data_IF_892712186447
#
_entry.id   IF_892712186447
#
_cell.length_a   1.000
_cell.length_b   1.000
_cell.length_c   1.000
_cell.angle_alpha   90.00
_cell.angle_beta   90.00
_cell.angle_gamma   90.00
#
_symmetry.space_group_name_H-M   'P 1'
#
loop_
_entity.id
_entity.type
_entity.pdbx_description
1 polymer ?
#
# COMPACT_ATOMS: atom_id res chain seq x y z
N UNK A 1 -34.60 62.08 34.22
CA UNK A 1 -33.23 61.15 33.99
C UNK A 1 -33.48 60.34 32.93
N UNK A 2 -33.08 60.41 31.87
CA UNK A 2 -33.06 58.89 30.89
C UNK A 2 -32.33 57.90 31.15
N UNK A 3 -33.37 57.20 31.56
CA UNK A 3 -32.86 55.39 31.88
C UNK A 3 -32.09 55.18 30.15
N UNK A 4 -31.02 55.11 30.28
CA UNK A 4 -30.24 53.82 28.83
C UNK A 4 -30.28 52.76 29.10
N UNK A 5 -30.94 52.14 28.17
CA UNK A 5 -31.22 50.61 28.35
C UNK A 5 -29.97 50.20 27.40
N UNK A 6 -29.11 48.98 27.83
CA UNK A 6 -28.29 48.54 27.27
C UNK A 6 -29.26 47.31 26.95
N UNK A 7 -28.97 47.35 25.47
CA UNK A 7 -28.97 45.64 24.99
C UNK A 7 -27.96 44.59 25.13
N UNK A 8 -28.02 43.52 25.69
CA UNK A 8 -27.18 42.63 26.03
C UNK A 8 -26.83 41.91 24.66
N UNK A 9 -25.88 42.03 23.79
CA UNK A 9 -25.75 41.55 22.87
C UNK A 9 -25.76 39.74 23.02
N UNK A 10 -26.16 38.98 22.73
CA UNK A 10 -25.80 37.36 23.35
C UNK A 10 -25.02 36.86 22.16
N UNK A 11 -23.51 36.96 22.65
CA UNK A 11 -22.84 36.34 21.66
C UNK A 11 -23.05 34.65 21.62
N UNK A 12 -23.69 34.32 20.40
CA UNK A 12 -23.41 33.00 20.20
C UNK A 12 -22.04 32.60 19.55
N UNK A 13 -20.90 31.96 20.43
CA UNK A 13 -20.03 31.30 20.09
C UNK A 13 -20.64 29.90 19.41
N UNK A 14 -20.31 30.20 17.92
CA UNK A 14 -20.52 28.99 17.12
C UNK A 14 -19.18 28.00 17.40
N UNK A 15 -19.37 27.07 18.30
CA UNK A 15 -18.19 26.02 19.02
C UNK A 15 -18.27 25.59 16.95
N UNK A 16 -17.65 25.52 16.43
CA UNK A 16 -17.04 24.79 15.16
C UNK A 16 -16.84 23.58 15.79
N UNK A 17 -17.32 22.25 14.73
CA UNK A 17 -17.18 20.99 15.24
C UNK A 17 -15.55 21.48 14.95
N UNK A 18 -14.74 20.89 16.08
CA UNK A 18 -13.06 20.52 15.53
C UNK A 18 -13.12 19.45 14.30
N UNK A 19 -12.61 20.45 13.83
CA UNK A 19 -12.38 19.47 12.17
C UNK A 19 -11.22 18.06 12.19
N UNK A 20 -11.79 16.76 12.11
CA UNK A 20 -11.60 15.52 12.15
C UNK A 20 -10.73 15.46 11.09
N UNK A 21 -9.30 14.54 10.96
CA UNK A 21 -8.97 14.61 10.05
C UNK A 21 -10.22 13.87 8.92
N UNK A 22 -10.20 13.79 7.64
CA UNK A 22 -11.12 13.22 7.05
C UNK A 22 -10.50 12.81 5.46
N UNK A 23 -9.15 12.50 5.71
CA UNK A 23 -7.93 12.73 4.48
C UNK A 23 -7.43 10.83 4.24
N UNK A 24 -6.92 10.39 5.68
CA UNK A 24 -6.58 9.63 5.55
C UNK A 24 -7.03 8.05 4.58
N UNK A 25 -6.20 7.52 3.60
CA UNK A 25 -7.06 6.52 2.51
C UNK A 25 -6.01 5.18 2.66
N UNK A 26 -4.99 5.19 3.70
CA UNK A 26 -4.43 3.97 3.72
C UNK A 26 -3.23 4.19 4.36
N UNK A 27 -2.60 2.75 4.23
CA UNK A 27 -1.12 2.82 4.58
C UNK A 27 -0.29 1.64 4.54
N UNK A 28 0.75 1.04 4.96
CA UNK A 28 1.43 -0.10 5.29
C UNK A 28 2.73 0.66 5.91
N UNK A 29 2.91 -0.68 6.95
CA UNK A 29 4.40 -0.77 7.40
C UNK A 29 5.30 -1.43 6.71
N UNK A 30 6.64 -1.31 6.70
CA UNK A 30 7.63 -2.09 6.09
C UNK A 30 8.75 -2.08 7.00
N UNK A 31 9.66 -3.36 7.16
CA UNK A 31 10.41 -3.37 8.13
C UNK A 31 11.93 -4.23 7.29
N UNK A 32 13.19 -3.96 7.59
CA UNK A 32 13.77 -4.66 7.37
C UNK A 32 15.26 -5.05 8.34
N UNK A 33 15.75 -6.15 7.87
CA UNK A 33 16.88 -6.48 8.76
C UNK A 33 18.12 -5.97 8.73
N UNK A 34 18.58 -5.26 10.33
CA UNK A 34 19.97 -4.80 9.83
C UNK A 34 20.83 -5.93 10.16
N UNK A 35 20.96 -6.00 11.93
CA UNK A 35 22.08 -7.34 11.95
C UNK A 35 21.39 -7.52 13.56
N UNK A 36 21.54 -9.08 14.22
CA UNK A 36 21.20 -9.55 15.14
C UNK A 36 19.21 -9.28 15.54
N UNK A 37 18.65 -8.35 16.16
CA UNK A 37 17.57 -8.19 16.74
C UNK A 37 17.19 -6.54 16.36
N UNK A 38 18.28 -5.92 15.17
CA UNK A 38 17.91 -5.05 15.05
C UNK A 38 17.29 -4.41 13.50
N UNK A 39 16.06 -3.84 13.34
CA UNK A 39 15.44 -3.88 12.30
C UNK A 39 15.10 -2.17 12.21
N UNK A 40 15.24 -1.55 10.78
CA UNK A 40 14.86 -0.75 10.03
C UNK A 40 12.93 -0.42 9.84
N UNK A 41 12.26 0.56 10.04
CA UNK A 41 10.79 0.42 9.88
C UNK A 41 11.08 1.56 9.09
N UNK A 42 9.90 1.43 8.08
CA UNK A 42 9.37 2.54 7.04
C UNK A 42 7.84 2.56 7.05
N UNK A 43 7.31 3.76 7.78
CA UNK A 43 5.63 3.70 8.25
C UNK A 43 5.53 4.64 6.51
N UNK A 44 4.03 4.11 6.04
CA UNK A 44 3.69 5.03 4.67
C UNK A 44 2.07 4.60 5.50
N UNK A 45 1.81 6.86 5.43
CA UNK A 45 0.58 6.60 5.89
C UNK A 45 0.30 7.62 4.37
N UNK A 46 -0.71 6.85 3.75
CA UNK A 46 -1.56 7.11 2.52
C UNK A 46 -2.28 8.65 2.49
N UNK A 47 -2.49 9.67 2.31
CA UNK A 47 -3.88 10.78 2.08
C UNK A 47 -4.02 11.40 1.04
N UNK A 48 -5.31 12.30 1.50
CA UNK A 48 -5.53 12.44 -0.39
C UNK A 48 -4.74 13.67 -0.71
N UNK A 49 -4.04 13.67 -2.16
CA UNK A 49 -3.02 14.71 -2.31
C UNK A 49 -3.07 15.51 -1.85
N UNK A 50 -4.33 16.52 -2.25
CA UNK A 50 -4.78 18.05 -1.73
C UNK A 50 -4.20 18.34 -0.08
N UNK A 51 -4.25 17.29 0.97
CA UNK A 51 -4.61 17.22 2.26
C UNK A 51 -3.71 18.51 2.83
N UNK A 52 -4.40 19.31 3.69
CA UNK A 52 -3.54 20.05 4.23
C UNK A 52 -3.67 19.90 6.02
N UNK A 53 -3.91 18.87 6.42
CA UNK A 53 -3.65 18.42 7.91
C UNK A 53 -2.10 18.07 8.05
N UNK A 54 -1.61 18.43 9.08
CA UNK A 54 -0.71 18.48 9.89
C UNK A 54 -0.37 17.10 10.22
N UNK A 55 0.67 16.23 9.53
CA UNK A 55 0.98 15.32 9.28
C UNK A 55 2.99 15.02 10.26
N UNK A 56 3.57 15.87 10.59
CA UNK A 56 4.92 15.88 10.56
C UNK A 56 5.30 15.16 11.83
N UNK A 57 4.33 14.03 12.67
CA UNK A 57 4.32 13.34 13.35
C UNK A 57 3.76 12.51 13.80
N UNK A 58 3.94 11.08 13.89
CA UNK A 58 2.49 9.97 14.49
C UNK A 58 3.39 9.04 15.55
N UNK A 59 2.23 8.61 16.06
CA UNK A 59 2.64 7.71 17.16
C UNK A 59 2.83 6.61 16.81
N UNK A 60 4.21 5.64 16.94
CA UNK A 60 4.66 4.13 17.08
C UNK A 60 4.74 3.30 17.37
N UNK A 61 4.41 2.31 18.07
CA UNK A 61 4.67 1.27 19.01
C UNK A 61 5.35 -0.22 18.05
N UNK A 62 6.29 -0.24 18.57
CA UNK A 62 7.45 -1.36 17.83
C UNK A 62 6.76 -3.06 18.51
N UNK A 63 6.06 -2.91 19.11
CA UNK A 63 5.13 -4.19 19.51
C UNK A 63 5.85 -4.39 20.48
N UNK A 64 6.64 -4.48 21.62
CA UNK A 64 7.49 -4.70 22.58
C UNK A 64 6.83 -3.81 23.72
N UNK A 65 6.79 -4.24 25.14
CA UNK A 65 6.68 -3.84 26.59
C UNK A 65 6.94 -2.03 26.90
N UNK A 66 7.63 -1.93 25.55
CA UNK A 66 8.16 -0.40 25.45
C UNK A 66 6.69 0.71 25.29
N UNK A 67 6.69 1.76 25.85
CA UNK A 67 5.37 2.95 25.31
C UNK A 67 5.88 3.40 23.89
N UNK A 68 4.57 3.42 23.43
CA UNK A 68 4.86 4.72 22.27
C UNK A 68 5.55 5.74 22.10
N UNK A 69 6.27 5.56 20.71
CA UNK A 69 7.00 6.84 20.50
C UNK A 69 6.59 7.58 19.28
N UNK A 70 6.87 8.85 19.32
CA UNK A 70 6.91 9.78 18.32
C UNK A 70 8.11 9.52 17.32
N UNK A 71 7.75 9.53 15.72
CA UNK A 71 8.26 9.87 14.59
C UNK A 71 8.32 11.26 13.92
N UNK A 72 9.46 11.48 13.28
CA UNK A 72 8.92 12.80 12.65
C UNK A 72 8.83 12.36 10.81
N UNK A 73 7.93 12.97 10.62
CA UNK A 73 7.19 12.81 9.55
C UNK A 73 7.91 12.84 8.13
N UNK A 74 8.05 13.03 7.04
CA UNK A 74 8.22 13.29 5.61
C UNK A 74 7.72 13.30 4.63
N UNK A 75 7.05 14.44 4.50
CA UNK A 75 6.05 14.48 3.58
C UNK A 75 6.56 13.88 1.57
N UNK A 76 5.95 12.79 1.09
CA UNK A 76 7.15 12.20 0.22
C UNK A 76 6.39 12.57 -1.04
N UNK A 77 5.97 11.54 -1.60
CA UNK A 77 5.21 11.34 -3.12
C UNK A 77 3.98 11.62 -3.22
N UNK A 78 3.66 11.87 -4.78
CA UNK A 78 2.04 12.11 -4.83
C UNK A 78 1.90 11.57 -6.03
N UNK A 79 1.06 10.92 -6.17
CA UNK A 79 0.32 10.32 -7.11
C UNK A 79 -1.13 9.71 -7.36
N UNK A 80 -2.14 10.04 -8.29
CA UNK A 80 -3.32 9.31 -8.78
C UNK A 80 -4.21 10.08 -7.59
N UNK A 81 -3.94 11.10 -7.05
CA UNK A 81 -4.73 12.10 -6.06
C UNK A 81 -4.86 11.10 -4.70
N UNK A 82 -3.29 10.66 -4.50
CA UNK A 82 -2.79 10.02 -2.98
C UNK A 82 -1.74 11.15 -2.89
N UNK A 83 -1.52 11.31 -1.72
CA UNK A 83 -0.19 11.93 -1.18
C UNK A 83 0.29 11.07 -0.14
N UNK A 84 1.71 10.21 0.16
CA UNK A 84 2.37 9.55 0.98
C UNK A 84 3.41 10.34 2.03
N UNK A 85 3.12 10.13 3.26
CA UNK A 85 3.74 10.46 4.39
C UNK A 85 4.73 9.42 4.74
N UNK A 86 6.09 9.77 4.94
CA UNK A 86 6.79 8.60 5.26
C UNK A 86 8.01 9.14 6.89
N UNK A 87 7.54 7.38 7.48
CA UNK A 87 8.18 7.90 8.84
C UNK A 87 9.54 6.83 9.23
N UNK A 88 10.57 7.18 9.27
CA UNK A 88 11.23 6.19 9.64
C UNK A 88 11.68 6.15 11.25
N UNK A 89 12.01 4.51 11.45
CA UNK A 89 12.44 4.31 12.89
C UNK A 89 13.76 2.75 12.83
N UNK A 90 14.39 3.20 13.83
CA UNK A 90 15.56 1.98 13.70
C UNK A 90 15.31 1.11 15.16
N UNK A 91 15.40 0.09 15.51
CA UNK A 91 14.53 -0.66 17.03
C UNK A 91 15.62 -1.81 17.05
N UNK A 92 15.96 -2.13 18.14
CA UNK A 92 16.29 -3.59 18.67
C UNK A 92 15.62 -4.25 19.55
N UNK A 93 15.04 -5.09 19.15
CA UNK A 93 14.42 -6.17 20.14
C UNK A 93 15.41 -7.01 21.24
N UNK A 94 14.72 -6.77 22.64
CA UNK A 94 15.69 -7.65 23.56
C UNK A 94 15.50 -9.49 23.40
N UNK A 95 14.65 -9.48 22.39
CA UNK A 95 14.27 -11.48 21.95
C UNK A 95 13.82 -11.54 21.37
N UNK A 96 14.15 -12.99 20.67
CA UNK A 96 13.51 -13.50 19.96
C UNK A 96 11.84 -13.49 20.46
N UNK A 97 11.08 -13.52 19.46
CA UNK A 97 9.59 -13.56 19.85
C UNK A 97 8.23 -13.26 18.42
N UNK A 98 7.23 -12.95 18.92
CA UNK A 98 6.55 -12.48 18.04
C UNK A 98 6.62 -10.75 18.37
N UNK A 99 5.99 -9.94 17.26
CA UNK A 99 5.89 -8.63 17.86
C UNK A 99 4.65 -8.07 16.81
N UNK A 100 4.08 -7.27 17.18
CA UNK A 100 2.87 -6.88 16.11
C UNK A 100 3.20 -5.64 16.58
N UNK A 101 3.97 -4.72 15.12
CA UNK A 101 3.86 -3.30 15.31
C UNK A 101 2.84 -2.79 14.64
N UNK A 102 2.40 -1.03 15.05
CA UNK A 102 1.58 -0.53 15.37
C UNK A 102 1.52 0.96 15.22
N UNK A 103 0.50 1.43 13.89
CA UNK A 103 0.58 2.81 14.09
C UNK A 103 -0.82 3.28 14.34
N UNK A 104 -0.87 4.30 15.11
CA UNK A 104 -2.59 4.71 15.56
C UNK A 104 -2.62 5.79 15.20
N UNK A 105 -3.58 6.69 14.42
CA UNK A 105 -3.67 7.99 13.68
C UNK A 105 -5.10 8.27 14.25
N UNK A 106 -5.01 9.77 13.49
CA UNK A 106 -6.85 10.02 13.41
C UNK A 106 -7.56 9.42 13.14
N UNK A 107 -9.17 9.63 13.67
CA UNK A 107 -10.14 9.09 12.46
C UNK A 107 -10.69 9.20 11.12
N UNK A 108 -10.98 7.81 10.93
CA UNK A 108 -11.03 7.30 9.30
C UNK A 108 -11.98 8.69 8.81
N UNK A 109 -12.39 8.81 7.60
CA UNK A 109 -13.22 8.94 6.62
C UNK A 109 -14.89 8.69 7.59
N UNK A 110 -15.21 10.04 7.11
CA UNK A 110 -16.51 9.48 7.78
C UNK A 110 -17.33 8.49 6.07
N UNK A 111 -18.40 7.74 6.79
CA UNK A 111 -19.00 7.35 5.76
C UNK A 111 -18.48 5.58 4.80
N UNK A 112 -17.18 5.41 5.49
CA UNK A 112 -16.69 4.19 5.49
C UNK A 112 -17.98 3.11 5.32
N UNK A 113 -18.65 2.77 4.21
CA UNK A 113 -20.01 1.50 3.96
C UNK A 113 -19.58 0.30 5.21
N UNK A 114 -17.80 -0.44 4.88
CA UNK A 114 -18.10 -1.40 5.91
C UNK A 114 -16.75 -1.23 7.40
N UNK A 115 -16.81 0.14 7.65
CA UNK A 115 -16.96 0.34 8.77
C UNK A 115 -17.95 1.42 10.10
N UNK A 116 -18.76 0.48 10.63
CA UNK A 116 -19.52 0.66 11.51
C UNK A 116 -19.31 2.21 12.18
N UNK A 117 -20.02 3.48 12.04
CA UNK A 117 -19.53 4.69 12.61
C UNK A 117 -18.11 5.24 12.53
N UNK A 118 -17.55 4.74 11.20
CA UNK A 118 -16.43 5.04 10.56
C UNK A 118 -15.56 6.35 11.68
N UNK A 119 -16.34 7.30 11.20
CA UNK A 119 -15.68 8.50 11.75
C UNK A 119 -15.21 8.96 12.97
N UNK A 120 -15.79 7.60 14.20
CA UNK A 120 -15.59 7.75 15.41
C UNK A 120 -14.55 6.82 15.46
N UNK A 121 -13.52 6.06 14.39
CA UNK A 121 -13.12 4.73 14.60
C UNK A 121 -11.67 5.59 13.88
N UNK A 122 -10.25 5.07 14.92
CA UNK A 122 -9.19 5.55 14.39
C UNK A 122 -8.74 4.80 13.13
N UNK A 123 -7.77 5.10 12.50
CA UNK A 123 -6.63 4.45 11.72
C UNK A 123 -5.72 3.48 12.30
N UNK A 124 -5.58 2.40 12.07
CA UNK A 124 -4.80 1.25 13.01
C UNK A 124 -3.85 0.73 11.48
N UNK A 125 -2.77 1.19 11.64
CA UNK A 125 -1.92 0.36 10.66
C UNK A 125 -0.62 -0.57 11.71
N UNK A 126 -0.81 -2.00 10.98
CA UNK A 126 0.12 -2.89 11.39
C UNK A 126 0.88 -3.41 10.45
N UNK A 127 2.07 -4.46 11.27
CA UNK A 127 3.02 -5.50 11.03
C UNK A 127 3.20 -6.55 11.80
N UNK A 128 3.30 -7.69 11.58
CA UNK A 128 3.72 -9.05 12.13
C UNK A 128 5.44 -9.15 11.73
N UNK A 129 5.99 -9.21 12.95
CA UNK A 129 7.50 -9.90 12.73
C UNK A 129 8.19 -11.01 13.74
N UNK A 130 8.41 -11.74 13.30
CA UNK A 130 8.50 -13.43 14.38
C UNK A 130 10.04 -13.11 14.34
N UNK A 131 10.61 -12.69 15.37
CA UNK A 131 12.25 -13.04 14.85
C UNK A 131 12.63 -14.85 15.83
N UNK A 132 12.88 -15.25 14.80
CA UNK A 132 13.17 -16.73 15.19
C UNK A 132 14.53 -16.86 15.06
N UNK A 133 15.27 -17.85 15.85
CA UNK A 133 16.85 -18.44 16.17
C UNK A 133 17.02 -19.16 14.85
N UNK A 134 15.63 -19.91 14.19
CA UNK A 134 15.45 -20.95 13.76
C UNK A 134 15.11 -20.72 12.10
N UNK A 135 14.46 -19.73 11.78
CA UNK A 135 14.19 -19.09 10.63
C UNK A 135 15.00 -18.30 10.03
N UNK A 136 15.72 -17.53 10.95
CA UNK A 136 16.75 -16.40 10.60
C UNK A 136 16.38 -14.92 10.71
N UNK A 137 16.94 -14.32 9.76
CA UNK A 137 16.98 -12.93 9.84
C UNK A 137 15.31 -12.70 8.27
N UNK A 138 14.46 -11.74 8.57
CA UNK A 138 13.31 -11.38 7.71
C UNK A 138 13.00 -9.91 7.31
N UNK A 139 13.33 -9.44 6.49
CA UNK A 139 12.66 -8.00 5.57
C UNK A 139 11.45 -8.58 5.02
N UNK A 140 10.65 -7.53 5.97
CA UNK A 140 9.41 -7.30 5.25
C UNK A 140 9.16 -7.25 3.83
N UNK A 141 7.80 -8.14 2.49
CA UNK A 141 7.41 -8.13 1.96
C UNK A 141 7.31 -6.60 1.25
N UNK A 142 8.21 -6.19 -0.10
CA UNK A 142 7.55 -4.85 -0.14
C UNK A 142 6.51 -4.91 -1.44
N UNK A 143 5.93 -4.15 -1.30
CA UNK A 143 4.40 -3.62 -1.95
C UNK A 143 4.82 -2.88 -2.76
N UNK A 144 5.06 -3.17 -4.44
CA UNK A 144 5.55 -1.58 -5.31
C UNK A 144 3.93 -1.18 -6.08
N UNK A 145 3.00 -1.80 -5.98
CA UNK A 145 1.93 -0.77 -6.28
C UNK A 145 1.39 0.28 -6.26
N UNK A 146 1.47 1.73 -6.15
CA UNK A 146 0.71 2.85 -5.29
C UNK A 146 -0.99 2.42 -4.82
N UNK A 147 -0.79 2.90 -3.95
CA UNK A 147 -2.63 2.78 -3.25
C UNK A 147 -3.37 2.90 -4.18
N UNK A 148 -3.32 4.33 -5.11
CA UNK A 148 -3.89 5.00 -5.84
C UNK A 148 -4.14 4.02 -7.48
N UNK A 149 -3.19 3.28 -7.77
CA UNK A 149 -3.17 2.57 -8.81
C UNK A 149 -4.50 0.90 -8.85
N UNK A 150 -5.34 2.41 -8.82
CA UNK A 150 -6.98 0.90 -8.86
C UNK A 150 -7.44 1.05 -10.76
N UNK A 151 -7.66 0.00 -10.96
CA UNK A 151 -8.41 -0.29 -12.12
C UNK A 151 -9.69 -0.39 -12.25
N UNK A 152 -10.63 -0.04 -12.92
CA UNK A 152 -12.18 -0.57 -13.17
C UNK A 152 -12.47 -0.60 -14.41
N UNK A 153 -12.98 -1.89 -14.82
CA UNK A 153 -13.19 -2.49 -15.88
C UNK A 153 -14.61 -3.44 -15.89
N UNK A 154 -15.14 -3.62 -16.74
CA UNK A 154 -16.66 -4.35 -16.66
C UNK A 154 -17.36 -4.41 -14.88
N UNK A 155 -17.10 -2.84 -14.40
CA UNK A 155 -17.96 -3.39 -13.07
C UNK A 155 -17.13 -4.17 -12.02
N UNK A 156 -16.02 -4.26 -12.53
CA UNK A 156 -15.28 -4.73 -11.34
C UNK A 156 -13.89 -3.58 -11.14
N UNK A 157 -13.82 -3.05 -9.83
CA UNK A 157 -12.65 -2.70 -9.08
C UNK A 157 -11.45 -4.02 -9.02
N UNK A 158 -10.32 -3.60 -9.60
CA UNK A 158 -9.07 -4.04 -9.15
C UNK A 158 -7.66 -3.06 -8.74
N UNK A 159 -7.03 -4.34 -8.00
CA UNK A 159 -5.67 -3.27 -7.21
C UNK A 159 -5.04 -4.90 -7.43
N UNK A 160 -3.76 -4.66 -7.51
CA UNK A 160 -2.71 -5.86 -7.40
C UNK A 160 -1.72 -5.25 -6.71
N UNK A 161 -1.01 -5.82 -5.57
CA UNK A 161 0.03 -5.31 -4.23
C UNK A 161 1.21 -5.05 -5.00
N UNK A 162 1.27 -6.49 -5.89
CA UNK A 162 2.76 -7.34 -6.53
C UNK A 162 3.98 -6.64 -5.62
N UNK A 163 3.68 -7.08 -4.80
CA UNK A 163 4.69 -7.38 -3.20
C UNK A 163 5.65 -8.49 -3.69
N UNK A 164 7.28 -8.02 -3.75
CA UNK A 164 8.25 -8.74 -3.42
C UNK A 164 8.84 -9.09 -2.18
N UNK A 165 9.65 -10.06 -2.05
CA UNK A 165 10.35 -10.60 -0.75
C UNK A 165 11.46 -10.15 -1.11
N UNK A 166 12.38 -9.51 -0.24
CA UNK A 166 13.65 -9.40 -0.44
C UNK A 166 14.59 -10.33 0.04
N UNK A 167 14.04 -11.45 0.80
CA UNK A 167 14.58 -12.37 1.40
C UNK A 167 14.27 -14.13 0.73
N UNK A 168 13.64 -13.49 -0.54
CA UNK A 168 13.48 -15.16 -1.25
C UNK A 168 12.29 -15.66 -0.69
N UNK A 169 11.21 -15.39 0.09
CA UNK A 169 10.54 -15.85 0.75
C UNK A 169 9.25 -16.33 -0.30
N UNK A 170 8.25 -17.55 0.52
CA UNK A 170 6.89 -17.02 -0.33
C UNK A 170 6.12 -16.50 0.45
N UNK A 171 5.58 -16.02 -1.01
CA UNK A 171 4.20 -14.89 -0.49
C UNK A 171 3.09 -15.72 -0.86
N UNK A 172 2.16 -15.41 0.73
CA UNK A 172 0.72 -15.83 0.88
C UNK A 172 -0.41 -14.54 0.87
N UNK A 173 -1.08 -14.21 -0.51
CA UNK A 173 -1.90 -12.99 0.09
C UNK A 173 -3.45 -13.61 0.78
N UNK A 174 -3.88 -12.90 1.38
CA UNK A 174 -5.16 -12.71 1.95
C UNK A 174 -6.01 -11.82 2.37
N UNK A 175 -7.33 -11.62 2.71
CA UNK A 175 -8.05 -10.52 3.00
C UNK A 175 -8.02 -10.45 4.82
N UNK A 176 -7.37 -9.47 5.19
CA UNK A 176 -7.73 -9.33 6.48
C UNK A 176 -9.12 -7.99 6.87
N UNK A 177 -9.10 -8.56 8.19
CA UNK A 177 -10.69 -7.08 8.59
C UNK A 177 -10.22 -6.04 9.21
N UNK A 178 -10.50 -4.95 8.59
CA UNK A 178 -10.03 -3.39 8.58
C UNK A 178 -10.00 -2.90 9.96
N UNK A 179 -10.78 -3.60 10.73
CA UNK A 179 -11.02 -3.46 12.58
C UNK A 179 -11.46 -4.59 12.97
N UNK A 180 -11.44 -4.95 14.62
CA UNK A 180 -12.15 -5.70 14.67
C UNK A 180 -13.34 -5.76 14.42
N UNK A 181 -13.97 -6.67 14.18
CA UNK A 181 -15.61 -6.89 13.75
C UNK A 181 -16.17 -6.25 12.26
N UNK A 182 -14.72 -5.30 12.11
CA UNK A 182 -15.04 -5.22 10.24
C UNK A 182 -15.38 -5.84 9.48
N UNK A 183 -16.70 -5.40 8.46
CA UNK A 183 -17.21 -6.67 7.33
C UNK A 183 -15.85 -6.44 6.06
N UNK A 184 -15.78 -7.73 5.22
CA UNK A 184 -15.55 -7.49 3.97
C UNK A 184 -16.22 -7.03 3.31
N UNK A 185 -16.26 -6.04 2.33
CA UNK A 185 -16.94 -6.03 1.00
C UNK A 185 -17.16 -6.98 0.39
N UNK A 186 -18.97 -6.99 -0.32
CA UNK A 186 -19.49 -7.72 -0.84
C UNK A 186 -18.52 -8.35 -1.76
N UNK A 187 -18.11 -9.23 -2.00
CA UNK A 187 -17.95 -10.06 -3.56
C UNK A 187 -16.47 -9.34 -3.33
N UNK A 188 -15.66 -9.23 -2.73
CA UNK A 188 -14.21 -8.60 -2.52
C UNK A 188 -13.12 -9.99 -2.37
N UNK A 189 -12.60 -10.09 -3.24
CA UNK A 189 -11.30 -11.34 -3.18
C UNK A 189 -9.86 -10.94 -3.21
N UNK A 190 -9.34 -11.85 -3.08
CA UNK A 190 -7.79 -11.71 -3.35
C UNK A 190 -6.98 -12.71 -4.04
N UNK A 191 -6.35 -12.90 -4.93
CA UNK A 191 -5.91 -14.16 -5.50
C UNK A 191 -4.70 -14.60 -4.58
N UNK A 192 -4.38 -15.30 -3.84
CA UNK A 192 -3.76 -15.73 -3.04
C UNK A 192 -2.59 -15.58 -3.04
N UNK A 193 -2.05 -16.21 -4.51
CA UNK A 193 -0.26 -16.20 -5.00
C UNK A 193 0.20 -14.91 -5.91
N UNK A 194 -1.05 -13.97 -6.95
CA UNK A 194 -0.49 -13.08 -7.35
C UNK A 194 -1.17 -11.54 -6.70
N UNK A 195 -1.68 -12.02 -5.34
CA UNK A 195 -1.78 -10.61 -4.65
C UNK A 195 -2.93 -9.67 -5.72
N UNK A 196 -3.59 -9.98 -6.61
CA UNK A 196 -4.52 -9.51 -7.28
C UNK A 196 -6.05 -9.30 -6.64
N UNK A 197 -6.39 -7.99 -5.72
CA UNK A 197 -7.41 -7.96 -5.53
C UNK A 197 -8.25 -7.57 -6.28
N UNK A 198 -9.64 -7.91 -6.31
CA UNK A 198 -10.89 -7.73 -7.11
C UNK A 198 -12.11 -7.10 -6.30
N UNK A 199 -12.96 -6.60 -6.31
CA UNK A 199 -14.23 -6.60 -6.29
C UNK A 199 -15.78 -6.04 -7.03
N UNK A 200 -16.85 -6.09 -6.95
CA UNK A 200 -17.86 -5.34 -7.86
C UNK A 200 -17.90 -4.30 -7.69
N UNK A 201 -17.87 -2.81 -8.86
CA UNK A 201 -18.28 -1.37 -8.04
C UNK A 201 -19.51 -1.43 -7.42
N UNK A 202 -19.27 -1.10 -6.21
CA UNK A 202 -20.39 -0.18 -5.32
C UNK A 202 -20.45 0.60 -4.96
N UNK A 203 -21.84 1.77 -4.46
CA UNK A 203 -21.67 2.93 -4.28
C UNK A 203 -21.00 3.52 -2.89
N UNK A 204 -20.47 4.23 -2.66
CA UNK A 204 -20.00 5.09 -1.83
C UNK A 204 -18.32 4.37 -1.21
N UNK A 205 -17.86 4.36 -0.32
CA UNK A 205 -16.45 4.44 0.48
C UNK A 205 -16.57 2.78 0.83
N UNK A 206 -15.49 2.30 0.66
CA UNK A 206 -14.87 0.77 0.75
C UNK A 206 -13.50 1.09 1.24
N UNK A 207 -13.10 0.13 2.55
CA UNK A 207 -11.80 -0.05 2.66
C UNK A 207 -11.43 -1.36 2.55
N UNK A 208 -10.13 -1.97 2.76
CA UNK A 208 -9.97 -3.41 2.24
C UNK A 208 -8.57 -3.30 3.06
N UNK A 209 -7.93 -4.90 3.43
CA UNK A 209 -6.77 -4.75 4.05
C UNK A 209 -6.32 -5.96 3.45
N UNK A 210 -4.92 -5.80 2.34
CA UNK A 210 -4.64 -6.99 1.79
C UNK A 210 -3.71 -7.24 2.72
N UNK A 211 -3.31 -8.41 3.43
CA UNK A 211 -2.48 -9.38 4.14
C UNK A 211 -1.25 -10.27 3.31
N UNK A 212 0.18 -10.12 3.59
CA UNK A 212 0.87 -10.52 2.87
C UNK A 212 1.79 -11.04 3.92
N UNK A 213 1.84 -12.58 3.66
CA UNK A 213 2.61 -13.51 4.60
C UNK A 213 4.08 -13.66 4.11
N UNK A 214 4.79 -13.55 4.80
CA UNK A 214 6.21 -14.01 4.41
C UNK A 214 6.39 -15.61 4.93
N UNK A 215 6.28 -16.45 4.21
CA UNK A 215 6.65 -18.02 4.84
C UNK A 215 7.68 -18.84 4.66
N UNK A 216 8.43 -19.37 5.32
CA UNK A 216 9.80 -19.73 5.56
C UNK A 216 9.85 -21.11 6.28
N UNK A 217 10.25 -22.26 5.41
CA UNK A 217 10.00 -23.70 6.19
C UNK A 217 8.50 -24.11 6.71
N UNK A 218 7.40 -23.52 6.04
CA UNK A 218 6.14 -24.08 5.91
C UNK A 218 5.64 -23.43 7.52
N UNK A 219 6.49 -21.97 8.05
CA UNK A 219 5.23 -21.24 8.36
C UNK A 219 6.07 -19.47 8.67
N UNK A 220 4.91 -19.13 8.68
CA UNK A 220 4.77 -17.62 8.87
C UNK A 220 5.67 -17.03 9.68
N UNK A 221 6.38 -16.32 9.08
CA UNK A 221 7.34 -15.64 9.71
C UNK A 221 7.81 -13.47 10.14
N UNK A 222 6.93 -13.26 8.65
CA UNK A 222 6.06 -11.78 9.02
C UNK A 222 5.46 -11.97 8.13
N UNK A 223 4.17 -11.16 8.33
CA UNK A 223 2.86 -10.16 7.65
C UNK A 223 3.07 -9.07 7.15
N UNK A 224 2.72 -8.40 6.26
CA UNK A 224 2.92 -7.02 5.57
C UNK A 224 1.52 -6.99 5.71
N UNK A 225 0.44 -5.73 6.34
CA UNK A 225 -0.60 -5.70 6.06
C UNK A 225 -0.83 -4.13 5.09
N UNK A 226 -1.21 -4.05 3.70
CA UNK A 226 -1.70 -2.50 3.06
C UNK A 226 -3.51 -2.14 3.60
N UNK A 227 -3.73 -1.38 3.92
CA UNK A 227 -5.24 -0.71 4.09
C UNK A 227 -5.40 0.12 2.81
N UNK A 228 -6.25 0.03 2.45
CA UNK A 228 -6.92 0.96 0.79
C UNK A 228 -7.69 1.22 1.32
N UNK A 229 -8.54 2.45 1.17
CA UNK A 229 -9.59 3.17 0.88
C UNK A 229 -10.19 3.57 -0.80
N UNK A 230 -11.45 2.65 -1.05
CA UNK A 230 -11.75 2.97 -2.17
C UNK A 230 -12.52 3.72 -2.37
N UNK A 231 -13.15 4.95 -3.40
CA UNK A 231 -14.07 5.77 -3.02
C UNK A 231 -14.67 5.64 -4.49
N UNK A 232 -15.67 4.81 -4.78
CA UNK A 232 -16.02 4.18 -5.99
C UNK A 232 -17.08 5.77 -6.77
N UNK A 233 -17.38 6.42 -6.11
CA UNK A 233 -17.82 6.95 -6.53
C UNK A 233 -16.93 8.30 -6.85
N UNK A 234 -15.71 8.62 -6.48
CA UNK A 234 -14.50 9.34 -7.26
C UNK A 234 -14.20 8.39 -8.46
N UNK A 235 -14.06 7.06 -8.06
CA UNK A 235 -13.71 6.05 -9.84
C UNK A 235 -14.87 6.06 -10.41
N UNK A 236 -15.92 6.62 -10.65
CA UNK A 236 -17.27 6.09 -11.70
C UNK A 236 -16.64 7.51 -12.03
N UNK A 237 -16.85 8.87 -11.40
CA UNK A 237 -16.68 10.20 -11.93
C UNK A 237 -15.20 10.11 -12.85
N UNK A 238 -14.10 9.61 -12.34
CA UNK A 238 -12.91 9.83 -13.00
C UNK A 238 -12.82 8.89 -13.90
N UNK A 239 -13.55 7.59 -14.30
CA UNK A 239 -13.47 6.35 -15.25
C UNK A 239 -13.31 6.76 -16.24
N UNK A 240 -12.92 8.36 -17.38
CA UNK A 240 -12.55 8.70 -18.37
C UNK A 240 -11.10 9.20 -17.82
N UNK A 241 -10.07 8.97 -16.56
CA UNK A 241 -9.15 9.65 -16.81
C UNK A 241 -8.23 8.49 -15.77
N UNK A 242 -8.04 7.63 -15.40
CA UNK A 242 -7.45 6.61 -15.08
C UNK A 242 -6.43 5.96 -15.96
N UNK A 243 -4.99 6.29 -16.03
CA UNK A 243 -4.16 5.85 -16.74
C UNK A 243 -3.79 4.41 -16.69
N UNK A 244 -4.09 3.33 -17.43
CA UNK A 244 -3.62 2.10 -17.28
C UNK A 244 -2.13 1.59 -17.19
N UNK A 245 -1.91 0.83 -15.81
CA UNK A 245 -0.19 0.40 -15.97
C UNK A 245 -0.11 -0.97 -16.44
N UNK A 246 0.65 -0.99 -17.05
CA UNK A 246 1.66 -2.37 -16.99
C UNK A 246 1.30 -3.37 -16.18
N UNK A 247 1.47 -4.65 -15.98
CA UNK A 247 1.81 -5.55 -15.41
C UNK A 247 2.46 -6.46 -15.96
N UNK A 248 3.34 -7.64 -15.16
CA UNK A 248 4.14 -8.54 -15.50
C UNK A 248 4.31 -9.54 -13.80
N UNK A 249 4.22 -10.51 -14.21
CA UNK A 249 3.64 -12.03 -13.99
C UNK A 249 3.95 -13.03 -14.57
N UNK A 250 4.11 -14.22 -13.87
CA UNK A 250 4.65 -14.48 -12.41
C UNK A 250 5.43 -13.53 -12.04
N UNK A 251 5.79 -13.47 -10.66
CA UNK A 251 6.85 -12.45 -10.16
C UNK A 251 6.99 -12.99 -8.08
N UNK A 252 7.91 -13.77 -8.07
CA UNK A 252 9.39 -14.10 -8.97
C UNK A 252 8.96 -14.84 -10.26
N UNK A 253 9.67 -15.02 -10.87
CA UNK A 253 9.45 -15.73 -12.67
C UNK A 253 10.72 -16.77 -12.78
N UNK A 254 10.65 -17.95 -13.29
CA UNK A 254 11.76 -18.74 -13.35
C UNK A 254 11.84 -18.90 -14.82
N UNK A 255 11.21 -19.18 -15.66
CA UNK A 255 11.46 -19.32 -17.27
C UNK A 255 10.63 -18.52 -17.83
N UNK A 256 9.52 -17.97 -17.75
CA UNK A 256 8.81 -17.14 -18.42
C UNK A 256 8.27 -15.63 -17.49
N UNK A 257 8.05 -14.72 -18.07
CA UNK A 257 7.54 -13.06 -17.67
C UNK A 257 6.37 -12.95 -18.63
N UNK A 258 5.21 -12.95 -17.86
CA UNK A 258 4.13 -12.48 -18.87
C UNK A 258 3.99 -10.87 -18.56
N UNK A 259 4.28 -10.28 -19.93
CA UNK A 259 3.83 -8.50 -19.50
C UNK A 259 2.66 -8.24 -20.38
N UNK A 260 1.49 -7.38 -19.49
CA UNK A 260 0.32 -7.43 -20.16
C UNK A 260 0.16 -5.98 -19.72
N UNK A 261 -0.45 -4.97 -20.70
CA UNK A 261 -0.53 -3.80 -20.87
C UNK A 261 -1.75 -3.36 -21.73
N UNK A 262 -3.32 -2.85 -21.61
CA UNK A 262 -4.34 -2.42 -22.00
C UNK A 262 -4.04 -1.31 -22.84
N UNK A 263 -3.26 -0.22 -22.54
CA UNK A 263 -3.01 0.39 -23.85
C UNK A 263 -2.12 0.19 -24.70
N UNK A 264 -1.42 -1.17 -24.88
CA UNK A 264 -0.74 -1.62 -25.70
C UNK A 264 0.86 -1.32 -25.50
N UNK A 265 1.93 -2.51 -25.50
CA UNK A 265 3.15 -2.06 -25.54
C UNK A 265 3.35 -2.18 -26.21
N UNK A 266 4.80 -1.28 -26.98
CA UNK A 266 5.30 -0.78 -28.40
C UNK A 266 6.25 -1.20 -28.27
N UNK A 267 7.24 -1.03 -27.24
CA UNK A 267 8.43 -1.57 -26.63
C UNK A 267 8.68 -1.91 -25.21
N UNK A 268 9.64 -2.84 -24.97
CA UNK A 268 9.97 -2.34 -23.98
C UNK A 268 11.46 -2.77 -23.59
N UNK A 269 12.43 -2.49 -22.26
CA UNK A 269 13.99 -3.28 -21.96
C UNK A 269 13.86 -3.30 -20.74
N UNK A 270 14.69 -4.89 -20.92
CA UNK A 270 15.23 -5.05 -19.05
C UNK A 270 16.52 -4.68 -18.72
N UNK A 271 16.57 -4.37 -17.87
CA UNK A 271 17.63 -3.67 -17.38
C UNK A 271 18.11 -4.95 -15.80
N UNK A 272 19.56 -4.95 -14.87
CA UNK A 272 19.72 -5.50 -13.84
C UNK A 272 19.94 -4.26 -13.49
N UNK A 273 20.03 -4.51 -11.87
CA UNK A 273 20.44 -3.75 -10.60
C UNK A 273 21.38 -2.75 -11.38
N UNK A 274 22.25 -3.20 -11.93
CA UNK A 274 23.71 -2.34 -12.01
C UNK A 274 23.16 -0.98 -13.43
N UNK A 275 21.81 -1.26 -13.97
CA UNK A 275 21.45 -0.48 -15.07
C UNK A 275 22.25 -0.19 -15.96
N UNK A 276 22.54 -1.94 -16.20
CA UNK A 276 22.99 -2.67 -17.87
C UNK A 276 21.52 -3.02 -18.45
N UNK A 277 21.45 -2.64 -19.25
CA UNK A 277 20.64 -3.11 -20.35
C UNK A 277 21.02 -4.51 -20.84
N UNK A 278 20.23 -5.43 -20.46
CA UNK A 278 20.45 -6.99 -21.18
C UNK A 278 18.98 -7.12 -22.21
N UNK A 279 18.03 -6.60 -22.33
CA UNK A 279 17.28 -6.83 -23.34
C UNK A 279 16.38 -5.94 -23.92
N UNK A 280 15.96 -5.53 -25.68
CA UNK A 280 15.36 -4.71 -25.71
C UNK A 280 14.55 -5.04 -26.67
N UNK A 281 13.28 -5.17 -26.97
CA UNK A 281 12.55 -5.53 -28.09
C UNK A 281 11.49 -4.02 -28.92
N UNK A 282 11.98 -3.85 -30.02
CA UNK A 282 10.73 -3.04 -30.87
C UNK A 282 9.91 -3.60 -31.61
N UNK A 283 8.76 -3.66 -31.53
CA UNK A 283 7.92 -4.28 -32.23
C UNK A 283 6.76 -3.22 -32.37
N UNK A 284 5.27 -3.83 -33.01
CA UNK A 284 4.36 -3.51 -32.97
C UNK A 284 3.29 -3.69 -31.86
N UNK A 285 2.56 -2.50 -31.73
CA UNK A 285 1.77 -2.43 -30.38
C UNK A 285 0.87 -3.76 -29.92
N UNK A 286 1.39 -4.36 -28.68
CA UNK A 286 0.76 -5.69 -28.39
C UNK A 286 0.22 -5.26 -27.41
N UNK A 287 -1.14 -5.88 -26.65
CA UNK A 287 -1.64 -5.99 -25.46
C UNK A 287 -1.08 -6.83 -24.17
N UNK A 288 -0.43 -8.33 -24.61
CA UNK A 288 0.55 -9.34 -24.01
C UNK A 288 1.62 -9.49 -24.40
N UNK A 289 2.38 -10.05 -24.02
CA UNK A 289 3.69 -10.47 -24.35
C UNK A 289 4.12 -11.66 -23.89
N UNK A 290 4.69 -12.80 -23.72
CA UNK A 290 5.34 -13.42 -23.07
C UNK A 290 6.87 -13.83 -23.42
N UNK A 291 7.41 -13.43 -22.11
CA UNK A 291 9.27 -13.01 -21.78
C UNK A 291 9.62 -14.74 -21.63
N UNK A 292 10.88 -14.75 -22.74
CA UNK A 292 11.48 -16.00 -22.38
C UNK A 292 12.34 -14.92 -21.24
N UNK A 293 12.84 -15.73 -19.94
CA UNK A 293 13.73 -15.15 -19.18
C UNK A 293 14.96 -16.31 -18.41
N UNK A 294 14.49 -17.68 -19.46
CA UNK A 294 15.03 -18.38 -18.88
C UNK A 294 16.86 -18.56 -18.77
N UNK A 295 17.12 -17.28 -19.42
CA UNK A 295 18.52 -17.15 -19.49
C UNK A 295 18.87 -16.12 -18.62
N UNK A 296 18.31 -15.81 -18.07
CA UNK A 296 18.78 -14.09 -17.11
C UNK A 296 18.97 -15.18 -15.59
N UNK A 297 20.50 -14.86 -15.04
CA UNK A 297 20.72 -15.34 -13.83
C UNK A 297 19.78 -14.69 -12.83
N UNK A 298 19.72 -15.44 -11.74
CA UNK A 298 18.98 -14.96 -10.85
C UNK A 298 19.15 -13.86 -9.87
N UNK A 299 18.08 -13.00 -9.59
CA UNK A 299 18.27 -11.67 -8.83
C UNK A 299 17.24 -10.85 -9.79
N UNK A 300 17.67 -9.40 -8.99
CA UNK A 300 16.50 -8.16 -9.71
C UNK A 300 16.78 -7.32 -10.72
N UNK A 301 15.78 -7.09 -11.62
CA UNK A 301 15.42 -6.71 -12.99
C UNK A 301 14.72 -5.37 -13.45
N UNK A 302 14.66 -4.26 -13.62
CA UNK A 302 14.01 -3.26 -13.80
C UNK A 302 13.49 -3.71 -15.42
N UNK A 303 12.25 -3.51 -15.64
CA UNK A 303 11.00 -3.79 -16.65
C UNK A 303 10.67 -2.43 -17.01
N UNK A 304 10.93 -1.33 -18.05
CA UNK A 304 10.90 -0.46 -18.68
C UNK A 304 9.59 -1.03 -19.74
N UNK A 305 8.44 -0.46 -19.94
CA UNK A 305 7.58 -0.31 -20.67
C UNK A 305 7.34 0.73 -21.68
N UNK A 306 7.01 1.16 -22.62
CA UNK A 306 6.71 1.83 -23.34
C UNK A 306 5.11 1.99 -23.99
N UNK A 307 4.53 2.97 -23.83
CA UNK A 307 3.19 2.60 -24.85
C UNK A 307 3.31 3.13 -26.28
N UNK A 308 2.14 3.35 -26.93
CA UNK A 308 1.71 4.12 -28.52
C UNK A 308 2.31 5.44 -28.38
N UNK A 309 2.41 6.20 -26.78
CA UNK A 309 1.95 7.74 -27.29
C UNK A 309 3.74 7.72 -26.90
N UNK A 310 4.41 6.62 -26.31
CA UNK A 310 5.90 7.17 -26.05
C UNK A 310 5.92 7.25 -24.49
N UNK A 311 4.94 6.92 -24.03
CA UNK A 311 5.13 7.36 -22.14
C UNK A 311 5.69 5.86 -21.43
N UNK A 312 6.42 6.42 -20.57
CA UNK A 312 7.42 5.12 -20.07
C UNK A 312 7.11 4.54 -18.70
N UNK A 313 6.83 3.50 -18.56
CA UNK A 313 5.84 2.87 -17.23
C UNK A 313 7.63 2.25 -17.00
N UNK A 314 7.66 1.96 -15.46
CA UNK A 314 8.93 1.11 -15.08
C UNK A 314 8.26 0.04 -13.86
N UNK A 315 8.37 -1.26 -14.19
CA UNK A 315 8.37 -2.27 -13.10
C UNK A 315 9.58 -3.04 -12.40
N UNK A 316 9.45 -3.45 -11.24
CA UNK A 316 10.36 -4.39 -10.56
C UNK A 316 10.27 -5.76 -10.47
N UNK A 317 10.92 -6.95 -11.21
CA UNK A 317 10.60 -7.86 -10.62
C UNK A 317 11.94 -9.12 -10.44
N UNK A 318 11.84 -9.74 -9.63
CA UNK A 318 12.68 -11.06 -9.56
C UNK A 318 12.43 -11.96 -10.29
N UNK A 319 14.04 -12.42 -11.01
CA UNK A 319 14.46 -14.31 -11.70
C UNK A 319 14.63 -14.71 -10.62
N UNK A 320 14.22 -16.25 -10.34
CA UNK A 320 14.34 -17.38 -10.23
C UNK A 320 15.37 -18.44 -10.69
#
# INVERSE_FOLDING_TARGET
MKTRTYLLGLLVVLLAPGAVAQDIRGGEIHYSHVSGNTYDFEIHLDVMADSQTDRSSIQWNPGSEVPEMWLNGVEGESANGVKRWTYAARYTYPSPGSYVIQVVDSFRVAGIENIPQSQNTVVLLMAELTLSPVAGPNSAAVIQAWPGDISVQNNTVSHNAAAIDPDDDLLEYSLAAVTPGGVLPIGVSVDPQTGLLTMPVLPGRWTVVIRVDEIRNEQVIGSTFRELMIDMDALTAVAEIQTPRPKAFPNPATHSLRLEYEQGIRHYRIFNVSGQQLYTQNGNTQTAIDLDVSALSPGWYLLEVYDAGGERHTLQWVKQ
#
